data_IF_877367835925
#
_entry.id   IF_877367835925
#
_cell.length_a   1.000
_cell.length_b   1.000
_cell.length_c   1.000
_cell.angle_alpha   90.00
_cell.angle_beta   90.00
_cell.angle_gamma   90.00
#
_symmetry.space_group_name_H-M   'P 1'
#
loop_
_entity.id
_entity.type
_entity.pdbx_description
1 polymer ?
#
# COMPACT_ATOMS: atom_id res chain seq x y z
N UNK A 1 18.56 -15.97 -7.89
CA UNK A 1 17.50 -17.40 -7.86
C UNK A 1 16.44 -17.14 -8.01
N UNK A 2 15.64 -15.96 -7.58
CA UNK A 2 14.52 -15.85 -8.20
C UNK A 2 14.26 -15.18 -9.37
N UNK A 3 15.05 -14.54 -10.30
CA UNK A 3 14.72 -14.19 -11.90
C UNK A 3 15.06 -16.11 -12.61
N UNK A 4 16.02 -16.80 -12.31
CA UNK A 4 16.20 -17.54 -13.56
C UNK A 4 14.82 -18.83 -13.10
N UNK A 5 14.10 -18.54 -12.05
CA UNK A 5 13.18 -19.10 -11.95
C UNK A 5 12.10 -18.76 -13.02
N UNK A 6 11.62 -17.26 -13.04
CA UNK A 6 10.59 -16.83 -13.88
C UNK A 6 10.55 -16.71 -15.53
N UNK A 7 11.95 -16.81 -15.52
CA UNK A 7 12.48 -17.76 -16.76
C UNK A 7 12.13 -18.46 -17.33
N UNK A 8 12.34 -19.50 -17.08
CA UNK A 8 12.16 -21.07 -17.02
C UNK A 8 10.70 -21.02 -17.09
N UNK A 9 9.91 -20.56 -16.32
CA UNK A 9 8.78 -20.07 -16.24
C UNK A 9 8.04 -19.84 -17.18
N UNK A 10 8.70 -18.35 -17.63
CA UNK A 10 8.08 -17.83 -19.35
C UNK A 10 8.36 -18.77 -20.43
N UNK A 11 9.21 -19.67 -20.48
CA UNK A 11 9.51 -19.81 -22.13
C UNK A 11 8.65 -21.19 -21.49
N UNK A 12 8.47 -21.87 -20.66
CA UNK A 12 7.50 -23.01 -20.88
C UNK A 12 6.25 -22.43 -21.04
N UNK A 13 5.46 -21.29 -20.74
CA UNK A 13 4.22 -20.91 -21.24
C UNK A 13 4.37 -20.52 -22.50
N UNK A 14 5.47 -19.93 -22.81
CA UNK A 14 5.92 -19.28 -24.40
C UNK A 14 5.89 -20.97 -25.69
N UNK A 15 6.74 -21.47 -25.20
CA UNK A 15 6.15 -23.25 -25.74
C UNK A 15 4.98 -23.66 -25.77
N UNK A 16 3.86 -23.41 -24.88
CA UNK A 16 2.54 -24.01 -24.96
C UNK A 16 2.13 -23.00 -25.44
N UNK A 17 2.22 -22.10 -25.93
CA UNK A 17 1.41 -21.02 -26.98
C UNK A 17 0.52 -20.48 -25.79
N UNK A 18 0.91 -20.14 -24.77
CA UNK A 18 -0.02 -19.32 -23.44
C UNK A 18 0.63 -17.75 -23.39
N UNK A 19 -0.52 -17.15 -23.82
CA UNK A 19 -0.17 -15.81 -24.11
C UNK A 19 0.21 -15.14 -22.44
N UNK A 20 0.65 -14.31 -22.31
CA UNK A 20 1.58 -13.42 -21.37
C UNK A 20 1.61 -12.04 -21.36
N UNK A 21 0.82 -11.26 -20.39
CA UNK A 21 0.88 -9.90 -20.23
C UNK A 21 1.59 -9.02 -19.21
N UNK A 22 2.28 -8.15 -19.14
CA UNK A 22 2.90 -7.56 -18.24
C UNK A 22 2.05 -6.08 -17.89
N UNK A 23 1.03 -5.77 -16.61
CA UNK A 23 0.17 -4.91 -16.46
C UNK A 23 1.26 -4.04 -15.48
N UNK A 24 0.64 -2.67 -15.94
CA UNK A 24 0.86 -1.84 -14.77
C UNK A 24 2.73 -1.78 -14.97
N UNK A 25 3.54 -2.11 -15.63
CA UNK A 25 5.04 -2.24 -15.20
C UNK A 25 5.71 -1.10 -15.38
N UNK A 26 6.56 -0.55 -14.71
CA UNK A 26 7.85 0.81 -14.84
C UNK A 26 9.31 0.03 -15.25
N UNK A 27 9.63 0.72 -15.91
CA UNK A 27 11.01 -0.25 -16.52
C UNK A 27 11.96 1.40 -16.10
N UNK A 28 13.69 1.21 -15.07
CA UNK A 28 14.12 2.28 -15.38
C UNK A 28 15.38 2.17 -16.00
N UNK A 29 16.57 3.29 -16.50
CA UNK A 29 17.73 2.95 -17.06
C UNK A 29 18.54 1.81 -16.11
N UNK A 30 18.61 1.62 -14.91
CA UNK A 30 19.69 1.53 -14.61
C UNK A 30 19.15 -0.11 -14.39
N UNK A 31 17.91 -0.77 -14.82
CA UNK A 31 17.85 -2.03 -14.63
C UNK A 31 18.23 -2.88 -15.66
N UNK A 32 18.56 -4.32 -15.58
CA UNK A 32 20.06 -4.90 -15.84
C UNK A 32 19.00 -5.37 -17.18
N UNK A 33 18.06 -5.28 -17.96
CA UNK A 33 17.42 -5.23 -19.58
C UNK A 33 18.27 -4.07 -20.33
N UNK A 34 18.70 -2.86 -19.49
CA UNK A 34 19.45 -1.91 -20.61
C UNK A 34 20.84 -1.72 -20.11
N UNK A 35 21.37 -2.77 -19.59
CA UNK A 35 22.68 -3.09 -19.94
C UNK A 35 23.39 -3.84 -21.12
N UNK A 36 24.60 -3.60 -21.37
CA UNK A 36 25.27 -4.35 -22.28
C UNK A 36 25.38 -5.97 -22.07
N UNK A 37 25.45 -6.09 -20.76
CA UNK A 37 25.39 -7.97 -20.47
C UNK A 37 23.75 -8.40 -20.37
N UNK A 38 22.77 -7.75 -20.72
CA UNK A 38 21.64 -8.00 -20.27
C UNK A 38 20.66 -9.04 -21.37
N UNK A 39 22.03 -9.69 -22.09
CA UNK A 39 20.83 -10.41 -23.70
C UNK A 39 20.40 -11.18 -22.90
N UNK A 40 20.41 -12.47 -22.18
CA UNK A 40 19.48 -13.29 -21.39
C UNK A 40 18.43 -12.84 -20.55
N UNK A 41 18.66 -11.58 -20.45
CA UNK A 41 17.29 -10.93 -19.47
C UNK A 41 16.16 -10.14 -20.49
N UNK A 42 16.80 -9.95 -21.22
CA UNK A 42 16.20 -9.47 -22.80
C UNK A 42 15.02 -10.40 -23.63
N UNK A 43 15.63 -11.40 -23.42
CA UNK A 43 15.18 -12.73 -24.18
C UNK A 43 13.99 -13.21 -23.07
N UNK A 44 14.28 -13.07 -21.81
CA UNK A 44 12.78 -13.05 -21.18
C UNK A 44 11.83 -12.09 -21.33
N UNK A 45 11.75 -10.86 -21.57
CA UNK A 45 10.81 -9.81 -22.01
C UNK A 45 10.75 -10.10 -23.00
N UNK A 46 11.18 -10.76 -23.76
CA UNK A 46 10.62 -10.95 -25.27
C UNK A 46 9.26 -12.04 -25.17
N UNK A 47 9.04 -13.11 -24.06
CA UNK A 47 7.99 -13.59 -23.83
C UNK A 47 6.94 -13.41 -23.28
N UNK A 48 7.02 -12.06 -23.41
CA UNK A 48 5.64 -11.07 -23.05
C UNK A 48 4.90 -11.15 -24.33
N UNK A 49 3.36 -11.30 -24.74
CA UNK A 49 2.76 -10.96 -26.12
C UNK A 49 2.51 -9.37 -26.02
N UNK A 50 2.64 -8.82 -24.56
CA UNK A 50 2.20 -7.64 -24.44
C UNK A 50 2.57 -7.06 -23.22
N UNK A 51 3.30 -6.00 -23.20
CA UNK A 51 3.71 -4.87 -21.93
C UNK A 51 3.34 -3.81 -21.71
N UNK A 52 2.23 -3.43 -20.80
CA UNK A 52 1.22 -2.47 -20.31
C UNK A 52 2.25 -1.80 -19.19
N UNK A 53 2.66 -0.71 -19.58
CA UNK A 53 3.57 0.11 -19.15
C UNK A 53 3.26 1.29 -18.07
N UNK A 54 3.77 2.22 -17.35
CA UNK A 54 3.21 3.03 -16.42
C UNK A 54 3.27 4.36 -17.33
N UNK A 55 4.55 4.79 -18.06
CA UNK A 55 4.37 6.19 -18.79
C UNK A 55 5.79 5.91 -19.94
N UNK A 56 5.75 6.64 -20.67
CA UNK A 56 6.38 6.68 -22.08
C UNK A 56 8.21 6.80 -21.62
N UNK A 57 8.60 7.01 -20.51
CA UNK A 57 9.48 6.70 -20.17
C UNK A 57 10.33 4.96 -20.27
N UNK A 58 9.42 4.22 -19.85
CA UNK A 58 9.43 2.64 -20.02
C UNK A 58 9.27 2.23 -21.36
N UNK A 59 7.99 2.97 -22.17
CA UNK A 59 8.04 2.51 -23.78
C UNK A 59 9.43 3.26 -24.15
N UNK A 60 9.99 3.91 -24.05
CA UNK A 60 11.56 4.13 -24.95
C UNK A 60 12.36 3.73 -24.49
N UNK A 61 12.56 3.02 -23.49
CA UNK A 61 13.49 2.32 -22.55
C UNK A 61 13.20 1.03 -23.29
N UNK A 62 12.06 -0.10 -23.24
CA UNK A 62 11.81 -1.11 -24.02
C UNK A 62 12.15 -0.85 -25.43
N UNK A 63 11.22 0.28 -26.29
CA UNK A 63 11.84 0.43 -27.39
C UNK A 63 13.42 0.41 -28.23
N UNK A 64 13.99 1.19 -27.43
CA UNK A 64 15.69 1.04 -27.84
C UNK A 64 15.88 -0.53 -27.58
N UNK A 65 15.67 -1.37 -27.12
CA UNK A 65 16.44 -2.57 -26.94
C UNK A 65 15.24 -3.86 -27.57
N UNK A 66 14.48 -3.41 -28.76
CA UNK A 66 13.69 -3.88 -30.09
C UNK A 66 12.30 -4.49 -29.27
N UNK A 67 11.85 -3.88 -28.10
CA UNK A 67 10.98 -4.55 -28.05
C UNK A 67 9.95 -3.31 -27.62
N UNK A 68 8.79 -3.84 -28.57
CA UNK A 68 7.72 -2.31 -29.47
C UNK A 68 6.16 -2.69 -29.18
N UNK A 69 6.36 -4.03 -28.34
CA UNK A 69 4.78 -4.79 -28.18
C UNK A 69 4.28 -4.06 -27.10
N UNK A 70 4.12 -1.87 -26.63
CA UNK A 70 4.32 -1.73 -25.49
C UNK A 70 3.18 -0.63 -25.77
N UNK A 71 1.88 -0.78 -24.82
CA UNK A 71 1.43 0.07 -24.48
C UNK A 71 1.37 1.32 -23.09
N UNK A 72 0.99 2.41 -22.77
CA UNK A 72 1.30 2.83 -21.78
C UNK A 72 -0.29 3.05 -21.44
N UNK A 73 -0.26 2.73 -19.76
CA UNK A 73 -1.92 2.74 -19.48
C UNK A 73 -1.45 3.38 -18.16
N UNK A 74 -0.81 4.43 -17.81
CA UNK A 74 -0.34 4.42 -16.26
C UNK A 74 -0.27 3.45 -15.14
N UNK A 75 -0.31 4.39 -14.03
CA UNK A 75 -0.18 3.19 -12.80
C UNK A 75 -2.11 3.03 -12.17
N UNK A 76 -2.19 1.72 -12.68
CA UNK A 76 -3.45 0.70 -12.37
C UNK A 76 -3.94 1.43 -10.85
N UNK A 77 -2.99 1.57 -9.81
CA UNK A 77 -3.13 1.59 -8.66
C UNK A 77 -3.62 3.00 -8.48
N UNK A 78 -3.63 3.63 -8.74
CA UNK A 78 -4.34 5.02 -8.94
C UNK A 78 -6.03 4.55 -9.11
N UNK A 79 -6.28 3.89 -10.35
CA UNK A 79 -7.40 3.33 -10.22
C UNK A 79 -8.60 2.90 -9.18
N UNK A 80 -7.61 1.93 -8.79
CA UNK A 80 -7.67 1.17 -7.40
C UNK A 80 -7.96 2.40 -6.20
N UNK A 81 -7.50 3.26 -6.10
CA UNK A 81 -7.45 3.90 -5.05
C UNK A 81 -8.64 4.90 -5.23
N UNK A 82 -8.96 5.61 -6.83
CA UNK A 82 -10.25 6.21 -6.76
C UNK A 82 -11.44 5.47 -6.28
N UNK A 83 -10.96 3.86 -6.71
CA UNK A 83 -12.58 3.36 -6.68
C UNK A 83 -12.62 2.85 -5.53
N UNK A 84 -11.56 2.88 -4.20
CA UNK A 84 -11.60 2.74 -2.96
C UNK A 84 -12.38 4.10 -2.41
N UNK A 85 -12.00 4.73 -2.73
CA UNK A 85 -12.48 6.58 -2.31
C UNK A 85 -13.78 6.31 -2.31
N UNK A 86 -14.74 5.59 -3.69
CA UNK A 86 -15.60 5.79 -4.06
C UNK A 86 -16.38 4.86 -2.63
N UNK A 87 -16.36 3.56 -2.62
CA UNK A 87 -16.56 2.48 -2.10
C UNK A 87 -16.28 2.67 -0.72
N UNK A 88 -15.85 3.63 -0.46
CA UNK A 88 -15.49 3.63 1.39
C UNK A 88 -16.93 4.07 2.09
N UNK A 89 -16.74 3.33 3.09
CA UNK A 89 -17.97 3.53 4.06
C UNK A 89 -17.97 4.58 5.06
N UNK A 90 -19.13 5.06 5.05
CA UNK A 90 -18.83 6.00 6.58
C UNK A 90 -19.16 5.20 7.75
N UNK A 91 -17.86 5.98 8.36
CA UNK A 91 -17.68 5.04 10.14
C UNK A 91 -18.26 6.55 11.01
N UNK A 92 -19.61 5.76 11.24
CA UNK A 92 -19.93 6.91 12.54
C UNK A 92 -18.85 7.30 13.63
N UNK A 93 -18.94 6.34 14.66
CA UNK A 93 -17.64 6.01 15.67
C UNK A 93 -16.41 6.99 15.02
N UNK A 94 -15.81 6.58 14.60
CA UNK A 94 -14.60 7.38 14.01
C UNK A 94 -14.98 9.10 13.15
N UNK A 95 -15.82 9.26 12.61
CA UNK A 95 -16.32 10.37 12.65
C UNK A 95 -16.86 11.25 13.75
N UNK A 96 -17.32 10.66 14.52
CA UNK A 96 -17.54 10.97 16.28
C UNK A 96 -16.31 11.38 17.08
N UNK A 97 -15.11 9.89 16.98
CA UNK A 97 -14.15 10.33 16.87
C UNK A 97 -13.22 11.62 17.16
N UNK A 98 -13.12 12.00 15.55
CA UNK A 98 -12.49 13.08 14.83
C UNK A 98 -12.95 14.44 15.65
N UNK A 99 -14.37 14.39 15.56
CA UNK A 99 -15.08 15.78 16.09
C UNK A 99 -14.16 17.24 15.83
N UNK A 100 -14.11 17.08 14.34
CA UNK A 100 -13.07 18.10 13.76
C UNK A 100 -11.88 18.51 14.15
N UNK A 101 -10.89 17.78 15.12
CA UNK A 101 -10.15 17.58 15.42
C UNK A 101 -9.15 17.45 14.56
N UNK A 102 -7.92 17.65 14.18
CA UNK A 102 -6.39 17.23 13.53
C UNK A 102 -6.05 15.67 13.64
N UNK A 103 -6.12 15.31 13.31
CA UNK A 103 -6.35 13.36 13.05
C UNK A 103 -5.25 12.97 12.25
N UNK A 104 -4.41 12.27 13.17
CA UNK A 104 -3.09 11.48 12.30
C UNK A 104 -3.64 10.02 12.08
N UNK A 105 -3.46 9.65 10.87
CA UNK A 105 -3.87 7.77 10.73
C UNK A 105 -3.13 7.21 10.24
N UNK A 106 -2.63 6.13 10.62
CA UNK A 106 -1.43 5.17 11.41
C UNK A 106 -2.18 4.31 10.07
N UNK A 107 -2.22 3.89 9.05
CA UNK A 107 -2.54 2.62 8.44
C UNK A 107 -1.10 1.55 7.98
N UNK A 108 -1.78 0.25 8.08
CA UNK A 108 -0.72 -0.48 8.30
C UNK A 108 0.64 -0.55 8.64
N UNK A 109 0.48 0.32 10.23
CA UNK A 109 1.71 0.53 11.00
C UNK A 109 2.78 -1.19 11.73
N UNK A 110 3.92 -0.99 11.59
CA UNK A 110 4.68 -1.55 11.94
C UNK A 110 5.27 -1.55 13.47
N UNK A 111 5.80 -2.07 14.55
CA UNK A 111 6.52 -1.68 15.63
C UNK A 111 7.46 -0.52 15.35
N UNK A 112 8.42 -0.34 14.57
CA UNK A 112 9.24 0.49 14.76
C UNK A 112 8.50 1.56 13.84
N UNK A 113 7.42 1.87 13.19
CA UNK A 113 7.10 2.77 12.66
C UNK A 113 6.01 3.88 14.34
N UNK A 114 5.32 2.43 14.83
CA UNK A 114 4.61 3.10 16.30
C UNK A 114 5.38 3.70 17.29
N UNK A 115 6.87 3.19 17.38
CA UNK A 115 7.76 3.70 18.34
C UNK A 115 7.94 5.48 18.54
N UNK A 116 7.62 5.39 16.75
CA UNK A 116 7.90 6.83 16.05
C UNK A 116 6.94 8.02 16.71
N UNK A 117 5.60 7.57 15.66
CA UNK A 117 4.41 8.20 16.10
C UNK A 117 3.71 8.37 17.13
N UNK A 118 3.88 7.44 18.31
CA UNK A 118 2.90 7.32 19.73
C UNK A 118 3.65 8.49 20.57
N UNK A 119 5.13 8.66 20.02
CA UNK A 119 5.71 9.51 21.33
C UNK A 119 5.76 10.81 20.78
N UNK A 120 5.69 11.02 19.30
CA UNK A 120 5.13 12.61 18.77
C UNK A 120 3.86 12.52 19.07
N UNK A 121 2.87 11.63 19.30
CA UNK A 121 1.23 11.40 19.74
C UNK A 121 1.11 11.73 21.40
N UNK A 122 2.12 11.67 22.50
CA UNK A 122 2.06 11.66 23.74
C UNK A 122 2.42 13.00 23.46
N UNK A 123 2.74 13.83 22.96
CA UNK A 123 3.64 15.14 23.01
C UNK A 123 3.09 16.25 22.34
N UNK A 124 1.66 16.06 21.72
CA UNK A 124 1.41 16.46 21.01
C UNK A 124 -0.50 16.94 20.99
N UNK A 125 -1.01 16.82 22.43
CA UNK A 125 -2.34 16.79 22.92
C UNK A 125 -3.72 17.67 21.73
N UNK A 126 -2.75 18.31 20.71
CA UNK A 126 -3.80 18.58 19.72
C UNK A 126 -4.01 18.07 18.79
N UNK A 127 -3.47 17.05 18.59
CA UNK A 127 -3.70 15.82 17.54
C UNK A 127 -4.57 14.24 18.28
N UNK A 128 -5.22 14.08 17.53
CA UNK A 128 -6.01 13.04 17.80
C UNK A 128 -5.09 11.91 16.33
N UNK A 129 -5.08 10.54 17.26
CA UNK A 129 -4.31 9.49 16.49
C UNK A 129 -5.52 7.96 16.16
N UNK A 130 -5.68 7.73 14.76
CA UNK A 130 -6.18 6.69 14.68
C UNK A 130 -5.22 5.33 14.57
N UNK A 131 -5.05 4.47 14.80
CA UNK A 131 -3.99 3.40 14.52
C UNK A 131 -4.40 2.13 13.92
N UNK A 132 -4.49 1.66 13.03
CA UNK A 132 -4.31 0.51 12.09
C UNK A 132 -3.15 -0.46 12.23
N UNK A 133 -2.65 -1.17 13.36
CA UNK A 133 -1.62 -2.45 12.94
C UNK A 133 -1.69 -2.97 11.80
N UNK A 134 -0.54 -3.86 11.23
CA UNK A 134 -0.53 -4.40 10.48
C UNK A 134 -1.00 -5.73 10.42
N UNK A 135 -0.59 -6.35 12.00
CA UNK A 135 -0.52 -7.21 12.79
C UNK A 135 -1.76 -7.12 13.51
N UNK A 136 -2.87 -7.54 13.45
CA UNK A 136 -3.97 -7.33 14.64
C UNK A 136 -4.06 -8.95 15.49
N UNK A 137 -2.98 -9.18 16.58
CA UNK A 137 -3.04 -9.93 17.68
C UNK A 137 -2.87 -9.35 19.48
N UNK A 138 -3.66 -9.70 19.88
CA UNK A 138 -3.48 -9.22 21.65
C UNK A 138 -2.03 -9.01 21.73
N UNK A 139 -1.13 -9.20 22.10
CA UNK A 139 0.27 -9.24 22.54
C UNK A 139 0.82 -7.84 21.79
N UNK A 140 0.60 -7.65 20.27
CA UNK A 140 1.11 -6.62 19.82
C UNK A 140 0.20 -5.18 19.96
N UNK A 141 -1.34 -4.97 20.45
CA UNK A 141 -2.42 -4.32 21.01
C UNK A 141 -1.74 -4.12 22.09
N UNK A 142 -1.67 -4.71 23.01
CA UNK A 142 -1.28 -4.92 24.42
C UNK A 142 -0.02 -3.93 24.35
N UNK A 143 1.59 -4.05 23.18
CA UNK A 143 2.69 -3.14 22.75
C UNK A 143 1.66 -1.80 23.03
N UNK A 144 1.15 -1.72 21.91
CA UNK A 144 0.90 -0.37 21.53
C UNK A 144 0.62 0.71 22.43
N UNK A 145 -1.24 -0.26 23.55
CA UNK A 145 -1.43 0.70 24.56
C UNK A 145 -0.69 0.81 25.12
N UNK A 146 0.41 -0.04 26.10
CA UNK A 146 1.39 0.40 27.09
C UNK A 146 2.22 1.33 26.47
N UNK A 147 2.57 1.96 25.46
CA UNK A 147 3.20 3.26 24.57
C UNK A 147 2.43 4.29 25.11
N UNK A 148 1.00 4.34 25.05
CA UNK A 148 -0.01 4.87 24.94
C UNK A 148 0.10 5.93 26.22
N UNK A 149 0.23 7.61 26.53
CA UNK A 149 -0.01 8.23 27.50
C UNK A 149 -0.90 8.78 27.85
N UNK A 150 -2.16 8.82 26.75
CA UNK A 150 -3.22 9.83 26.73
C UNK A 150 -4.31 8.49 26.58
N UNK A 151 -5.85 8.44 27.16
CA UNK A 151 -6.72 8.43 26.61
C UNK A 151 -7.07 7.54 25.57
N UNK A 152 -7.51 6.03 25.31
CA UNK A 152 -7.89 5.42 24.13
C UNK A 152 -8.54 4.78 24.11
N UNK A 153 -9.52 4.26 23.18
CA UNK A 153 -10.13 3.39 23.18
C UNK A 153 -10.02 2.03 21.73
N UNK A 154 -10.59 0.96 21.56
CA UNK A 154 -10.27 -0.57 20.48
C UNK A 154 -11.72 -0.47 19.92
N UNK A 155 -12.08 0.11 18.67
CA UNK A 155 -12.66 0.29 18.11
C UNK A 155 -13.58 -1.27 18.05
N UNK A 156 -13.63 -2.17 18.43
CA UNK A 156 -14.54 -3.27 18.64
C UNK A 156 -15.38 -3.59 19.61
N UNK A 157 -14.49 -2.09 20.99
CA UNK A 157 -15.28 -1.85 22.22
C UNK A 157 -15.92 -0.35 21.98
N UNK A 158 -15.73 0.26 21.07
CA UNK A 158 -16.09 1.34 21.04
C UNK A 158 -17.53 2.11 20.69
N UNK A 159 -17.89 2.70 21.51
CA UNK A 159 -19.41 3.69 21.70
C UNK A 159 -19.50 4.80 21.76
N UNK A 160 -20.40 5.61 21.59
CA UNK A 160 -20.72 7.14 21.15
C UNK A 160 -20.35 8.00 22.26
N UNK A 161 -19.80 7.30 23.87
CA UNK A 161 -19.87 8.22 24.87
C UNK A 161 -18.56 7.42 25.24
N UNK A 162 -17.63 6.31 24.95
CA UNK A 162 -16.26 6.16 25.23
C UNK A 162 -15.27 6.65 23.96
N UNK A 163 -16.04 6.87 22.95
CA UNK A 163 -15.07 8.00 21.93
C UNK A 163 -14.84 9.14 21.94
N UNK A 164 -15.97 9.87 22.18
CA UNK A 164 -15.96 11.20 22.54
C UNK A 164 -14.37 11.72 23.87
N UNK A 165 -14.05 10.53 24.37
CA UNK A 165 -13.28 10.57 25.85
C UNK A 165 -12.06 10.47 25.12
N UNK A 166 -11.95 9.93 23.96
CA UNK A 166 -10.49 8.98 23.94
C UNK A 166 -9.63 10.16 22.70
N UNK A 167 -8.80 9.56 22.96
CA UNK A 167 -7.69 11.24 21.85
C UNK A 167 -7.10 9.96 20.99
N UNK A 168 -6.25 8.47 21.30
CA UNK A 168 -6.20 7.17 20.28
C UNK A 168 -7.34 6.32 20.44
N UNK A 169 -7.76 5.27 18.57
CA UNK A 169 -8.46 5.14 18.47
C UNK A 169 -7.74 4.20 17.69
N UNK A 170 -7.96 2.70 18.70
CA UNK A 170 -7.02 1.72 17.82
C UNK A 170 -7.90 0.75 16.48
N UNK A 171 -7.86 0.71 15.52
CA UNK A 171 -8.82 -0.29 14.75
C UNK A 171 -8.12 -1.94 14.70
N UNK A 172 -8.88 -2.72 15.59
CA UNK A 172 -8.10 -3.76 16.02
C UNK A 172 -9.37 -4.85 15.21
N UNK A 173 -9.98 -4.91 14.03
CA UNK A 173 -10.33 -5.34 13.26
C UNK A 173 -10.60 -5.28 11.79
N UNK A 174 -10.48 -5.94 10.78
CA UNK A 174 -10.25 -6.08 9.17
C UNK A 174 -11.36 -5.77 8.73
N UNK A 175 -10.88 -4.94 7.47
CA UNK A 175 -12.01 -4.55 6.12
C UNK A 175 -12.09 -2.98 6.95
N UNK A 176 -11.70 -1.90 7.46
CA UNK A 176 -11.68 -0.51 7.36
C UNK A 176 -10.76 -0.04 7.27
N UNK A 177 -9.22 -0.41 7.00
CA UNK A 177 -8.54 0.89 6.48
C UNK A 177 -8.61 1.63 5.26
N UNK A 178 -8.95 1.02 4.32
CA UNK A 178 -9.29 2.10 3.66
C UNK A 178 -10.61 2.64 3.62
N UNK A 179 -11.44 2.95 4.47
CA UNK A 179 -12.40 4.01 5.09
C UNK A 179 -12.00 4.41 5.54
N UNK A 180 -11.35 4.35 7.00
CA UNK A 180 -10.35 5.46 7.66
C UNK A 180 -9.64 6.43 7.35
N UNK A 181 -9.25 6.49 6.42
CA UNK A 181 -8.29 7.14 5.68
C UNK A 181 -8.46 8.37 5.58
N UNK A 182 -9.92 8.62 5.03
CA UNK A 182 -10.83 9.82 4.79
C UNK A 182 -10.58 10.52 5.60
N UNK A 183 -10.63 10.60 7.11
CA UNK A 183 -10.50 11.10 8.56
C UNK A 183 -9.41 11.57 8.57
N UNK A 184 -8.37 11.27 8.35
CA UNK A 184 -7.24 11.82 8.59
C UNK A 184 -6.52 13.45 7.49
N UNK A 185 -6.06 13.87 8.07
CA UNK A 185 -5.31 14.80 8.07
C UNK A 185 -3.48 15.01 7.68
N UNK A 186 -3.21 13.69 8.16
CA UNK A 186 -1.71 13.34 8.19
C UNK A 186 -1.94 11.45 8.12
#
# INVERSE_FOLDING_TARGET
IRDRFLKNYLDELHKRRIPVYSVSSIFRRGQVFFKWYGGTYRHVLRNFDHLFVQNERSKRYLSKIGINRVTVVGDTRFDRVLQIREEAKELPLVKLFKNNTMTFVAGSSWQPDEDLFIEYFNNHPEVKLIIAPHVIDENHLVEIIRKLKRPYVRYTRADEKNVLKADCLIIDCFGLLSSIYRYGEI
#
